data_IF_728201959845
#
_entry.id   IF_728201959845
#
_cell.length_a   1.000
_cell.length_b   1.000
_cell.length_c   1.000
_cell.angle_alpha   90.00
_cell.angle_beta   90.00
_cell.angle_gamma   90.00
#
_symmetry.space_group_name_H-M   'P 1'
#
loop_
_entity.id
_entity.type
_entity.pdbx_description
1 polymer ?
#
# COMPACT_ATOMS: atom_id res chain seq x y z
N UNK A 1 26.56 -2.31 -1.26
CA UNK A 1 25.50 -4.01 -0.86
C UNK A 1 24.20 -3.35 -0.16
N UNK A 2 23.43 -3.45 -0.76
CA UNK A 2 22.03 -3.18 -0.23
C UNK A 2 21.47 -5.01 0.04
N UNK A 3 21.73 -5.52 1.13
CA UNK A 3 21.13 -6.84 1.70
C UNK A 3 19.04 -6.70 1.31
N UNK A 4 18.87 -6.86 -0.19
CA UNK A 4 17.69 -6.85 -0.44
C UNK A 4 16.97 -8.44 0.24
N UNK A 5 16.81 -8.40 1.51
CA UNK A 5 16.51 -9.54 2.59
C UNK A 5 14.69 -9.33 2.48
N UNK A 6 14.72 -10.38 1.72
CA UNK A 6 12.86 -10.15 1.27
C UNK A 6 12.05 -10.40 2.78
N UNK A 7 11.55 -9.04 2.85
CA UNK A 7 10.37 -9.44 3.77
C UNK A 7 9.29 -9.70 3.07
N UNK A 8 9.54 -11.39 3.44
CA UNK A 8 8.09 -12.23 3.31
C UNK A 8 7.14 -11.66 3.84
N UNK A 9 6.36 -11.21 3.15
CA UNK A 9 5.26 -10.52 3.52
C UNK A 9 4.27 -11.58 4.20
N UNK A 10 4.28 -11.57 5.88
CA UNK A 10 3.11 -12.60 6.35
C UNK A 10 1.54 -12.42 5.39
N UNK A 11 1.13 -13.43 6.00
CA UNK A 11 -0.42 -13.26 5.53
C UNK A 11 -0.72 -11.78 6.54
N UNK A 12 -0.83 -11.58 7.58
CA UNK A 12 -0.96 -10.17 8.01
C UNK A 12 -0.64 -9.03 7.57
N UNK A 13 0.39 -8.83 6.72
CA UNK A 13 1.07 -7.81 6.27
C UNK A 13 0.47 -7.79 4.90
N UNK A 14 -0.28 -8.33 4.08
CA UNK A 14 -1.16 -8.53 2.99
C UNK A 14 -2.24 -8.43 3.38
N UNK A 15 -2.76 -8.67 4.54
CA UNK A 15 -4.04 -8.07 5.23
C UNK A 15 -4.40 -6.66 5.06
N UNK A 16 -3.25 -6.30 6.41
CA UNK A 16 -2.67 -4.61 6.52
C UNK A 16 -2.68 -4.13 5.07
N UNK A 17 -2.07 -4.59 3.96
CA UNK A 17 -1.85 -3.36 2.91
C UNK A 17 -2.98 -3.43 1.99
N UNK A 18 -3.77 -4.54 1.90
CA UNK A 18 -5.20 -5.19 1.10
C UNK A 18 -6.59 -4.28 1.55
N UNK A 19 -6.24 -4.08 3.11
CA UNK A 19 -7.15 -3.28 3.89
C UNK A 19 -7.02 -1.55 3.61
N UNK A 20 -6.02 -1.12 3.53
CA UNK A 20 -5.66 0.25 3.57
C UNK A 20 -5.63 0.46 2.08
N UNK A 21 -5.16 -0.34 0.85
CA UNK A 21 -5.45 -0.10 -0.76
C UNK A 21 -7.25 -0.20 -0.42
N UNK A 22 -7.87 -1.19 -0.14
CA UNK A 22 -9.23 -1.28 -0.51
C UNK A 22 -10.24 0.48 0.25
N UNK A 23 -9.45 0.87 1.46
CA UNK A 23 -10.14 1.48 1.90
C UNK A 23 -9.79 2.92 1.03
N UNK A 24 -8.49 3.01 0.33
CA UNK A 24 -8.30 4.06 -0.34
C UNK A 24 -9.07 4.17 -1.90
N UNK A 25 -9.15 2.60 -2.22
CA UNK A 25 -10.36 2.43 -3.31
C UNK A 25 -11.66 2.91 -3.76
N UNK A 26 -12.08 2.43 -2.00
CA UNK A 26 -13.59 2.91 -1.47
C UNK A 26 -13.82 4.65 -1.57
N UNK A 27 -13.11 5.08 -0.71
CA UNK A 27 -12.75 6.82 -1.33
C UNK A 27 -12.61 7.41 -2.36
N UNK A 28 -11.97 7.31 -3.20
CA UNK A 28 -11.48 7.51 -4.25
C UNK A 28 -12.66 6.90 -5.54
N UNK A 29 -13.39 6.05 -4.80
CA UNK A 29 -14.27 5.52 -6.02
C UNK A 29 -13.43 4.35 -7.30
N UNK A 30 -12.23 3.86 -7.11
CA UNK A 30 -11.33 3.31 -8.11
C UNK A 30 -11.82 1.92 -8.33
N UNK A 31 -11.86 1.02 -9.38
CA UNK A 31 -11.87 -0.12 -9.29
C UNK A 31 -10.41 -0.87 -8.38
N UNK A 32 -10.12 -1.47 -7.85
CA UNK A 32 -9.33 -2.65 -7.34
C UNK A 32 -8.60 -3.16 -8.60
N UNK A 33 -9.20 -3.03 -9.72
CA UNK A 33 -8.31 -3.71 -11.13
C UNK A 33 -8.29 -2.39 -11.93
N UNK A 34 -7.90 -1.44 -11.72
CA UNK A 34 -7.78 -0.38 -12.16
C UNK A 34 -6.48 -0.12 -12.25
N UNK A 35 -5.71 0.23 -13.46
CA UNK A 35 -3.90 1.22 -13.18
C UNK A 35 -4.10 2.02 -11.97
N UNK A 36 -4.91 2.98 -11.65
CA UNK A 36 -4.57 4.00 -10.72
C UNK A 36 -4.42 2.72 -9.08
N UNK A 37 -5.70 1.36 -9.25
CA UNK A 37 -5.51 1.05 -7.88
C UNK A 37 -3.71 0.51 -7.84
N UNK A 38 -3.25 -0.48 -9.00
CA UNK A 38 -1.99 -0.89 -8.92
C UNK A 38 -1.13 0.10 -8.82
N UNK A 39 -1.04 1.09 -9.20
CA UNK A 39 -0.09 1.95 -8.75
C UNK A 39 -0.36 2.34 -7.41
N UNK A 40 -1.33 2.68 -6.27
CA UNK A 40 -1.29 2.83 -4.95
C UNK A 40 -1.31 1.30 -4.17
N UNK A 41 -0.71 -0.17 -4.99
CA UNK A 41 -0.60 -0.93 -4.19
C UNK A 41 0.79 -1.05 -4.23
N UNK A 42 1.11 -0.63 -5.58
CA UNK A 42 2.80 -0.37 -6.14
C UNK A 42 3.62 0.58 -4.63
N UNK A 43 2.97 1.33 -4.63
CA UNK A 43 3.27 2.94 -3.88
C UNK A 43 2.82 2.18 -2.00
N UNK A 44 2.19 1.21 -2.02
CA UNK A 44 1.46 0.90 -0.60
C UNK A 44 2.63 -0.02 -0.39
N UNK A 45 3.66 -0.79 -1.12
CA UNK A 45 4.46 -1.85 -0.78
C UNK A 45 5.92 -1.00 -0.82
N UNK A 46 6.15 -0.15 -1.51
CA UNK A 46 7.32 0.60 -1.26
C UNK A 46 7.54 1.52 0.42
N UNK A 47 5.77 2.04 0.29
CA UNK A 47 5.83 2.98 1.78
C UNK A 47 5.85 1.81 3.06
N UNK A 48 5.04 0.62 3.31
CA UNK A 48 5.83 -0.31 3.77
C UNK A 48 6.92 -0.95 3.96
N UNK A 49 7.86 -1.34 2.97
CA UNK A 49 9.00 -1.53 3.01
C UNK A 49 10.12 -0.11 3.57
N UNK A 50 9.57 0.94 3.17
CA UNK A 50 10.15 1.84 4.27
C UNK A 50 10.20 2.30 5.70
N UNK A 51 8.88 1.42 6.39
CA UNK A 51 8.87 0.89 7.88
C UNK A 51 7.75 1.55 7.89
N UNK A 52 7.04 2.07 7.07
CA UNK A 52 4.95 2.18 6.98
C UNK A 52 4.16 0.67 7.47
N UNK A 53 4.45 -0.27 8.31
CA UNK A 53 4.19 -1.08 8.98
C UNK A 53 2.81 -1.09 9.54
N UNK A 54 1.87 -0.40 9.66
CA UNK A 54 0.10 -0.06 9.97
C UNK A 54 -0.69 0.08 8.40
N UNK A 55 -1.57 -0.10 8.71
CA UNK A 55 -2.69 0.24 7.75
C UNK A 55 -3.11 1.71 7.94
N UNK A 56 -3.02 2.37 8.67
CA UNK A 56 -3.66 3.44 9.29
C UNK A 56 -2.64 4.92 8.40
N UNK A 57 -1.43 4.46 8.57
CA UNK A 57 -0.22 4.91 8.15
C UNK A 57 0.07 5.12 6.75
N UNK A 58 -0.22 3.46 6.35
CA UNK A 58 -0.22 3.46 4.85
C UNK A 58 -1.30 4.16 4.43
N UNK A 59 -2.46 4.31 4.54
CA UNK A 59 -3.75 4.77 4.40
C UNK A 59 -3.31 6.64 4.48
N UNK A 60 -3.07 6.85 5.46
CA UNK A 60 -2.65 8.30 5.42
C UNK A 60 -1.44 9.11 4.72
N UNK A 61 -0.35 8.15 4.13
CA UNK A 61 0.49 8.09 3.26
C UNK A 61 0.48 7.77 1.69
N UNK A 62 -0.77 7.25 1.72
CA UNK A 62 -1.68 6.70 -0.01
C UNK A 62 -2.38 8.23 0.02
N UNK A 63 -3.41 8.24 0.85
CA UNK A 63 -4.04 9.75 0.68
C UNK A 63 -2.98 11.60 0.60
N UNK A 64 -1.68 11.05 1.10
CA UNK A 64 -0.42 11.86 0.92
C UNK A 64 0.13 12.00 -0.26
N UNK A 65 0.18 11.25 -0.97
CA UNK A 65 0.99 10.90 -2.05
C UNK A 65 -0.08 11.27 -3.71
N UNK A 66 1.15 12.74 -3.87
CA UNK A 66 0.18 13.50 -4.51
C UNK A 66 0.58 13.34 -6.09
N UNK A 67 0.25 12.42 -6.32
CA UNK A 67 0.70 11.76 -7.41
C UNK A 67 -0.56 10.76 -7.93
N UNK A 68 -1.58 10.14 -7.69
CA UNK A 68 -2.32 9.61 -8.11
C UNK A 68 -3.92 10.09 -7.20
#
# INVERSE_FOLDING_TARGET
MSLFIGSTFSPEDLDVLRNALDAWCAEKRIDIKSPEAQLAASAALDLYQSGNNNAERLLAALRGHKGL
#
